data_IF_880574211930
#
_entry.id   IF_880574211930
#
_cell.length_a   1.000
_cell.length_b   1.000
_cell.length_c   1.000
_cell.angle_alpha   90.00
_cell.angle_beta   90.00
_cell.angle_gamma   90.00
#
_symmetry.space_group_name_H-M   'P 1'
#
loop_
_entity.id
_entity.type
_entity.pdbx_description
1 polymer ?
#
# COMPACT_ATOMS: atom_id res chain seq x y z
N UNK A 1 -24.08 -8.38 -23.92
CA UNK A 1 -23.16 -7.36 -23.40
C UNK A 1 -21.64 -8.24 -22.89
N UNK A 2 -20.40 -8.15 -22.71
CA UNK A 2 -19.37 -9.33 -21.80
C UNK A 2 -19.90 -8.92 -20.66
N UNK A 3 -19.52 -9.69 -19.56
CA UNK A 3 -19.41 -9.62 -18.34
C UNK A 3 -18.50 -8.86 -17.85
N UNK A 4 -17.73 -8.46 -18.51
CA UNK A 4 -16.35 -7.55 -18.12
C UNK A 4 -16.86 -6.41 -17.59
N UNK A 5 -17.96 -5.71 -18.59
CA UNK A 5 -18.68 -4.46 -18.73
C UNK A 5 -19.74 -4.23 -17.82
N UNK A 6 -19.89 -5.20 -17.24
CA UNK A 6 -21.14 -5.28 -16.13
C UNK A 6 -21.05 -4.88 -15.04
N UNK A 7 -22.01 -3.82 -14.10
CA UNK A 7 -21.24 -3.40 -13.17
C UNK A 7 -21.60 -4.34 -11.95
N UNK A 8 -20.76 -4.06 -10.86
CA UNK A 8 -19.96 -4.48 -9.70
C UNK A 8 -20.12 -3.37 -8.55
N UNK A 9 -19.38 -4.76 -7.47
CA UNK A 9 -19.38 -3.39 -6.01
C UNK A 9 -18.04 -3.65 -5.25
N UNK A 10 -17.83 -3.36 -4.36
CA UNK A 10 -17.00 -3.43 -3.54
C UNK A 10 -16.65 -3.14 -2.39
N UNK A 11 -17.58 -3.91 -1.55
CA UNK A 11 -18.51 -3.28 -0.13
C UNK A 11 -19.51 -2.45 -0.75
N UNK A 12 -19.37 -0.98 -0.36
CA UNK A 12 -20.63 0.16 -0.40
C UNK A 12 -20.20 0.74 -2.10
N UNK A 13 -18.84 0.56 -2.29
CA UNK A 13 -18.75 1.22 -3.76
C UNK A 13 -19.05 0.08 -4.98
N UNK A 14 -19.72 1.12 -5.85
CA UNK A 14 -19.85 0.67 -6.89
C UNK A 14 -19.73 1.39 -8.15
N UNK A 15 -18.90 0.40 -8.88
CA UNK A 15 -18.21 0.45 -10.01
C UNK A 15 -18.82 0.05 -11.04
N UNK A 16 -18.53 0.65 -12.73
CA UNK A 16 -19.43 0.89 -13.97
C UNK A 16 -19.52 -0.54 -14.37
N UNK A 17 -17.89 -1.11 -14.72
CA UNK A 17 -17.63 -2.24 -14.83
C UNK A 17 -16.30 -2.88 -13.98
N UNK A 18 -15.85 -4.13 -14.56
CA UNK A 18 -15.18 -5.36 -13.65
C UNK A 18 -13.76 -4.77 -13.89
N UNK A 19 -13.77 -3.85 -14.84
CA UNK A 19 -11.99 -2.96 -14.60
C UNK A 19 -11.12 -2.28 -13.76
N UNK A 20 -9.89 -3.28 -13.22
CA UNK A 20 -9.63 -2.42 -12.31
C UNK A 20 -8.07 -2.29 -12.40
N UNK A 21 -7.63 -0.99 -12.10
CA UNK A 21 -6.46 -1.03 -12.74
C UNK A 21 -5.49 -0.52 -11.79
N UNK A 22 -4.54 -1.85 -11.62
CA UNK A 22 -3.77 -2.25 -10.53
C UNK A 22 -2.66 -1.19 -9.98
N UNK A 23 -2.27 -1.34 -8.80
CA UNK A 23 -1.23 -0.04 -8.11
C UNK A 23 -0.44 -0.56 -8.74
N UNK A 24 0.40 0.48 -9.50
CA UNK A 24 1.77 -0.26 -10.00
C UNK A 24 3.05 1.15 -9.65
N UNK A 25 3.92 1.31 -9.11
CA UNK A 25 5.04 1.90 -8.74
C UNK A 25 5.48 2.35 -9.53
N UNK A 26 5.96 4.00 -9.95
CA UNK A 26 6.11 4.85 -10.59
C UNK A 26 7.62 5.07 -10.09
N UNK A 27 8.00 5.48 -8.99
CA UNK A 27 9.56 5.05 -8.48
C UNK A 27 9.58 7.04 -9.29
N UNK A 28 8.83 7.83 -9.15
CA UNK A 28 9.26 9.05 -9.77
C UNK A 28 8.27 10.51 -8.26
N UNK A 29 8.40 9.92 -7.18
CA UNK A 29 8.00 11.26 -6.33
C UNK A 29 9.48 11.75 -5.80
N UNK A 30 9.12 12.78 -5.52
CA UNK A 30 9.96 13.84 -4.92
C UNK A 30 10.40 13.69 -3.44
N UNK A 31 10.91 12.53 -2.62
CA UNK A 31 11.09 13.07 -1.29
C UNK A 31 9.06 12.19 -0.83
N UNK A 32 8.49 11.36 -1.73
CA UNK A 32 6.89 11.13 -1.17
C UNK A 32 6.12 11.89 -1.82
N UNK A 33 6.88 13.04 -2.08
CA UNK A 33 5.62 14.08 -2.61
C UNK A 33 5.31 13.50 -4.26
N UNK A 34 4.23 13.94 -4.54
CA UNK A 34 3.54 13.55 -6.10
C UNK A 34 3.92 14.61 -7.07
N UNK A 35 4.65 14.35 -8.63
CA UNK A 35 5.13 15.10 -8.89
C UNK A 35 4.24 15.41 -10.60
N UNK A 36 4.79 15.86 -11.43
CA UNK A 36 4.17 16.11 -12.96
C UNK A 36 4.22 14.75 -13.47
N UNK A 37 5.14 13.37 -12.97
CA UNK A 37 5.07 12.32 -13.57
C UNK A 37 3.43 11.81 -13.55
N UNK A 38 3.28 11.92 -12.06
CA UNK A 38 2.15 10.91 -11.40
C UNK A 38 0.59 12.08 -12.12
N UNK A 39 0.76 13.93 -12.59
CA UNK A 39 -0.03 13.52 -12.87
C UNK A 39 -0.78 13.42 -14.26
N UNK A 40 0.49 13.20 -14.90
CA UNK A 40 0.33 12.92 -16.77
C UNK A 40 -0.68 11.38 -16.38
N UNK A 41 0.67 10.53 -16.21
CA UNK A 41 0.27 9.02 -15.68
C UNK A 41 -1.10 9.28 -15.34
N UNK A 42 -1.56 9.15 -13.98
CA UNK A 42 -2.53 8.97 -13.25
C UNK A 42 -4.01 9.79 -14.53
N UNK A 43 -3.51 10.87 -14.77
CA UNK A 43 -4.34 11.48 -15.93
C UNK A 43 -5.34 10.62 -16.93
N UNK A 44 -3.75 10.19 -17.25
CA UNK A 44 -3.89 9.20 -18.80
C UNK A 44 -5.28 7.89 -18.68
N UNK A 45 -4.33 7.01 -17.18
CA UNK A 45 -5.26 6.08 -16.62
C UNK A 45 -6.60 6.56 -16.53
N UNK A 46 -7.34 8.02 -15.43
CA UNK A 46 -8.20 7.93 -15.57
C UNK A 46 -8.99 8.24 -16.56
N UNK A 47 -8.63 8.08 -17.80
CA UNK A 47 -9.79 8.29 -19.13
C UNK A 47 -10.03 7.17 -19.72
N UNK A 48 -9.32 5.90 -19.49
CA UNK A 48 -9.51 4.62 -20.00
C UNK A 48 -10.74 4.00 -19.75
N UNK A 49 -11.70 4.00 -19.26
CA UNK A 49 -13.29 3.48 -18.94
C UNK A 49 -12.90 2.36 -18.04
N UNK A 50 -11.93 2.56 -17.19
CA UNK A 50 -11.89 1.36 -16.00
C UNK A 50 -13.15 1.50 -14.92
N UNK A 51 -13.37 0.88 -14.87
CA UNK A 51 -14.17 1.09 -13.02
C UNK A 51 -13.42 2.14 -12.12
N UNK A 52 -12.34 1.30 -11.94
CA UNK A 52 -11.58 1.98 -10.74
C UNK A 52 -10.00 2.02 -10.95
N UNK A 53 -9.47 3.22 -10.61
CA UNK A 53 -7.73 3.43 -10.73
C UNK A 53 -7.54 3.25 -8.77
N UNK A 54 -6.93 2.39 -8.69
CA UNK A 54 -5.84 2.22 -7.59
C UNK A 54 -4.36 2.68 -7.82
N UNK A 55 -4.13 3.43 -7.05
CA UNK A 55 -2.88 4.22 -6.81
C UNK A 55 -1.61 3.36 -6.02
N UNK A 56 -0.28 3.38 -6.56
CA UNK A 56 0.61 3.01 -6.09
C UNK A 56 0.51 3.02 -4.86
N UNK A 57 1.74 1.35 -4.78
CA UNK A 57 2.43 1.10 -2.69
C UNK A 57 2.64 2.90 -2.61
N UNK A 58 1.98 3.92 -1.73
CA UNK A 58 1.89 4.71 -1.02
C UNK A 58 2.60 4.74 0.12
N UNK A 59 3.86 4.64 0.66
CA UNK A 59 4.18 4.95 1.87
C UNK A 59 3.76 5.57 2.92
N UNK A 60 3.61 4.84 4.23
CA UNK A 60 2.59 5.20 5.43
C UNK A 60 3.68 6.37 5.92
N UNK A 61 5.42 5.94 5.86
CA UNK A 61 6.25 6.43 6.56
C UNK A 61 7.61 6.92 5.57
N UNK A 62 8.54 7.42 6.01
CA UNK A 62 9.65 7.50 4.52
C UNK A 62 10.41 6.68 4.81
N UNK A 63 10.60 5.59 5.78
CA UNK A 63 11.27 4.60 6.58
C UNK A 63 10.53 3.29 5.35
N UNK A 64 9.07 3.39 5.46
CA UNK A 64 8.75 2.65 4.87
C UNK A 64 8.25 2.30 2.71
N UNK A 65 8.97 3.03 2.42
CA UNK A 65 9.53 3.28 0.55
C UNK A 65 10.15 2.17 0.42
N UNK A 66 9.89 1.68 -0.47
CA UNK A 66 10.48 0.91 -1.42
C UNK A 66 11.87 1.40 -1.83
N UNK A 67 12.04 2.32 -2.27
CA UNK A 67 12.54 3.15 -2.98
C UNK A 67 12.79 4.73 -2.76
N UNK A 68 13.53 5.58 -2.65
CA UNK A 68 13.35 7.04 -2.62
C UNK A 68 12.87 7.77 -3.38
N UNK A 69 12.71 6.89 -4.49
CA UNK A 69 10.96 7.82 -5.16
C UNK A 69 10.03 7.21 -5.39
N UNK A 70 9.28 6.14 -3.91
CA UNK A 70 8.29 5.94 -3.85
C UNK A 70 7.30 7.26 -3.18
N UNK A 71 6.18 7.27 -3.76
CA UNK A 71 4.74 7.84 -3.57
C UNK A 71 4.56 7.80 -2.15
N UNK A 72 4.44 8.86 -1.18
CA UNK A 72 4.66 9.18 0.22
C UNK A 72 3.19 9.40 0.57
N UNK A 73 2.28 9.34 1.50
CA UNK A 73 1.46 9.75 2.42
C UNK A 73 1.07 9.77 4.00
N UNK A 74 2.52 10.34 4.10
CA UNK A 74 2.96 10.57 6.08
C UNK A 74 2.66 12.03 6.52
N UNK A 75 2.50 12.93 5.83
CA UNK A 75 2.76 14.21 6.00
C UNK A 75 1.87 15.26 5.41
N UNK A 76 1.80 16.94 5.64
CA UNK A 76 0.53 17.60 5.48
C UNK A 76 1.49 17.73 3.35
N UNK A 77 2.90 17.89 3.76
CA UNK A 77 3.43 18.16 2.10
C UNK A 77 2.90 16.58 0.99
N UNK A 78 3.60 15.68 1.31
CA UNK A 78 2.54 14.49 0.59
C UNK A 78 1.36 14.28 0.46
N UNK A 79 0.11 14.66 1.31
CA UNK A 79 -1.01 14.87 1.33
C UNK A 79 -1.16 16.10 0.18
N UNK A 80 -0.65 17.59 0.08
CA UNK A 80 -0.85 18.57 -0.66
C UNK A 80 -0.41 18.22 -1.86
N UNK A 81 0.43 17.53 -2.19
CA UNK A 81 1.21 17.22 -3.33
C UNK A 81 0.79 16.63 -4.59
N UNK A 82 -0.41 15.65 -3.58
CA UNK A 82 -1.35 14.59 -4.07
C UNK A 82 -2.47 14.87 -4.10
N UNK A 83 -2.91 15.58 -3.68
CA UNK A 83 -4.23 16.37 -3.63
C UNK A 83 -4.22 16.84 -5.27
N UNK A 84 -3.28 17.83 -5.51
CA UNK A 84 -3.27 18.47 -6.81
C UNK A 84 -3.45 17.72 -7.60
N UNK A 85 -3.30 16.63 -7.88
CA UNK A 85 -3.59 14.95 -8.97
C UNK A 85 -5.00 14.76 -8.59
N UNK A 86 -5.39 14.16 -7.56
CA UNK A 86 -6.88 14.18 -7.36
C UNK A 86 -7.35 15.05 -8.00
N UNK A 87 -7.33 16.62 -7.80
CA UNK A 87 -8.22 17.74 -8.26
C UNK A 87 -8.42 17.68 -9.30
N UNK A 88 -7.14 17.42 -10.55
CA UNK A 88 -6.78 17.51 -11.46
C UNK A 88 -7.97 16.50 -12.87
N UNK A 89 -8.06 15.15 -11.65
CA UNK A 89 -8.49 13.78 -12.09
C UNK A 89 -9.93 13.98 -11.88
N UNK A 90 -10.73 14.20 -11.14
CA UNK A 90 -11.75 14.60 -10.26
C UNK A 90 -12.82 15.97 -11.46
N UNK A 91 -11.73 16.84 -12.05
CA UNK A 91 -11.98 17.47 -13.07
C UNK A 91 -12.85 17.67 -14.37
N UNK A 92 -12.22 15.91 -14.62
CA UNK A 92 -12.37 15.48 -15.78
C UNK A 92 -12.50 13.93 -15.96
N UNK A 93 -13.04 13.44 -15.04
CA UNK A 93 -13.11 11.89 -14.80
C UNK A 93 -13.95 11.57 -13.80
N UNK A 94 -15.07 10.58 -13.84
CA UNK A 94 -16.02 9.79 -13.05
C UNK A 94 -15.22 9.04 -12.59
N UNK A 95 -14.30 8.20 -12.91
CA UNK A 95 -13.13 6.80 -12.57
C UNK A 95 -13.63 6.80 -10.85
N UNK A 96 -13.26 5.64 -10.41
CA UNK A 96 -13.47 5.29 -8.96
C UNK A 96 -12.03 6.14 -8.42
N UNK A 97 -11.87 6.15 -7.58
CA UNK A 97 -10.07 5.88 -6.95
C UNK A 97 -9.78 5.58 -5.87
N UNK A 98 -8.88 4.20 -5.91
CA UNK A 98 -8.42 3.90 -4.80
C UNK A 98 -6.79 4.13 -4.36
N UNK A 99 -6.45 4.08 -3.25
CA UNK A 99 -5.30 3.93 -3.07
C UNK A 99 -4.63 2.71 -2.18
N UNK A 100 -2.84 2.61 -2.52
CA UNK A 100 -2.38 1.07 -2.05
C UNK A 100 -1.90 1.85 -0.88
N UNK A 101 -2.32 1.60 0.25
CA UNK A 101 -1.29 2.08 1.72
C UNK A 101 -0.09 1.12 1.99
N UNK A 102 0.95 1.25 2.25
CA UNK A 102 2.18 0.32 2.11
C UNK A 102 3.39 0.56 3.19
N UNK A 103 3.89 -0.77 3.70
CA UNK A 103 5.23 -0.29 4.42
C UNK A 103 6.21 -1.17 3.96
N UNK A 104 7.08 -1.15 3.04
CA UNK A 104 7.76 -2.21 2.16
C UNK A 104 8.78 -3.24 3.53
N UNK A 105 9.06 -3.15 4.99
CA UNK A 105 10.16 -3.27 5.79
C UNK A 105 10.82 -4.09 5.69
N UNK A 106 11.41 -5.18 5.58
CA UNK A 106 13.03 -5.63 5.00
C UNK A 106 13.85 -5.45 3.33
N UNK A 107 12.02 -5.23 2.52
CA UNK A 107 12.25 -5.12 1.06
C UNK A 107 12.31 -3.21 0.60
N UNK A 108 12.81 -2.46 1.76
CA UNK A 108 12.82 -0.90 1.64
C UNK A 108 14.30 -0.62 1.32
N UNK A 109 14.76 0.90 1.15
CA UNK A 109 15.58 0.84 0.75
C UNK A 109 16.74 0.41 -0.12
N UNK A 110 15.37 0.39 -1.44
CA UNK A 110 16.55 -0.59 -2.73
C UNK A 110 16.40 0.81 -3.83
N UNK A 111 17.13 0.48 -4.79
CA UNK A 111 17.38 1.03 -5.97
C UNK A 111 15.84 0.85 -6.81
N UNK A 112 15.49 2.23 -7.98
CA UNK A 112 14.41 1.79 -8.66
C UNK A 112 14.81 0.48 -9.50
N UNK A 113 13.86 -0.10 -10.10
CA UNK A 113 14.41 -1.55 -10.61
C UNK A 113 15.64 -0.98 -12.33
N UNK A 114 15.05 -0.08 -12.82
CA UNK A 114 16.04 0.24 -13.91
C UNK A 114 17.44 0.42 -13.61
N UNK A 115 17.49 0.66 -11.76
CA UNK A 115 18.92 0.97 -11.58
C UNK A 115 19.41 -0.03 -10.83
N UNK A 116 18.65 -1.66 -11.27
CA UNK A 116 19.09 -2.88 -10.65
C UNK A 116 18.43 -3.56 -9.50
N UNK A 117 17.83 -2.88 -8.83
CA UNK A 117 17.02 -2.86 -7.42
C UNK A 117 17.34 -3.60 -6.33
N UNK A 118 18.61 -3.36 -6.47
CA UNK A 118 19.46 -3.76 -4.46
C UNK A 118 19.05 -3.01 -3.88
N UNK A 119 19.38 -3.41 -2.53
CA UNK A 119 19.54 -2.58 -1.66
C UNK A 119 20.35 -1.55 -1.50
N UNK A 120 19.85 -0.05 -1.16
CA UNK A 120 21.53 0.69 -1.38
C UNK A 120 22.00 0.86 -0.39
N UNK A 121 23.59 1.23 -0.47
CA UNK A 121 24.44 1.29 0.77
C UNK A 121 24.12 2.75 1.68
N UNK A 122 24.22 2.31 2.71
CA UNK A 122 24.39 3.79 4.00
C UNK A 122 24.13 5.15 3.37
N UNK A 123 25.87 5.15 2.86
CA UNK A 123 26.53 6.40 2.59
C UNK A 123 25.84 6.36 1.19
N UNK A 124 24.99 5.74 0.54
CA UNK A 124 24.30 6.29 -1.20
C UNK A 124 23.08 6.10 -0.94
N UNK A 125 22.91 7.29 0.39
CA UNK A 125 20.80 7.45 0.07
C UNK A 125 20.36 6.52 0.77
N UNK A 126 21.06 5.32 1.06
CA UNK A 126 20.04 4.20 2.11
C UNK A 126 20.02 4.14 2.98
N UNK A 127 18.87 3.94 3.75
CA UNK A 127 18.36 3.35 5.41
C UNK A 127 18.58 2.34 5.78
N UNK A 128 18.48 2.04 7.10
CA UNK A 128 17.96 1.22 7.99
C UNK A 128 16.52 0.24 8.02
N UNK A 129 16.88 -0.87 7.22
CA UNK A 129 15.63 -1.18 6.93
C UNK A 129 14.95 -2.20 8.34
N UNK A 130 13.70 -2.29 8.51
CA UNK A 130 13.00 -2.85 9.45
C UNK A 130 12.28 -4.02 9.16
N UNK A 131 11.95 -5.05 9.86
CA UNK A 131 10.91 -6.08 9.59
C UNK A 131 10.90 -6.89 11.00
N UNK A 132 9.96 -7.87 11.06
CA UNK A 132 9.23 -8.94 12.36
C UNK A 132 10.79 -9.64 13.09
N UNK A 133 11.53 -9.69 12.13
CA UNK A 133 13.08 -10.55 12.95
C UNK A 133 13.66 -10.05 12.11
N UNK A 134 15.39 -10.13 12.38
CA UNK A 134 16.64 -9.55 11.61
C UNK A 134 16.80 -10.33 11.17
N UNK A 135 16.23 -10.39 9.67
CA UNK A 135 16.31 -11.57 8.76
C UNK A 135 16.58 -11.23 7.58
N UNK A 136 17.34 -10.87 7.02
CA UNK A 136 18.02 -10.60 5.46
C UNK A 136 16.78 -10.95 4.09
N UNK A 137 16.41 -10.67 3.05
CA UNK A 137 15.52 -10.79 1.95
C UNK A 137 16.24 -11.64 1.00
N UNK A 138 17.19 -10.74 0.60
CA UNK A 138 18.62 -11.83 0.08
C UNK A 138 19.94 -11.93 0.58
N UNK A 139 20.64 -12.93 0.14
CA UNK A 139 22.03 -13.14 0.94
C UNK A 139 22.90 -12.36 0.30
N UNK A 140 23.49 -11.90 1.98
CA UNK A 140 24.06 -10.94 1.25
C UNK A 140 23.56 -8.86 1.59
N UNK A 141 22.30 -8.89 2.01
CA UNK A 141 21.65 -8.15 2.42
C UNK A 141 21.76 -7.77 3.48
N UNK A 142 21.83 -6.05 3.72
CA UNK A 142 22.05 -5.91 5.21
C UNK A 142 20.89 -6.63 6.11
N UNK A 143 21.09 -6.79 7.53
CA UNK A 143 19.64 -7.58 8.09
C UNK A 143 18.82 -6.47 8.42
N UNK A 144 17.71 -6.55 8.32
CA UNK A 144 17.02 -5.59 8.87
C UNK A 144 16.73 -5.41 10.24
N UNK A 145 16.46 -4.22 11.39
CA UNK A 145 16.59 -4.17 12.59
C UNK A 145 15.03 -4.96 13.20
N UNK A 146 14.92 -5.62 14.13
CA UNK A 146 14.17 -6.39 14.32
C UNK A 146 13.22 -5.51 15.38
N UNK A 147 11.62 -4.95 14.73
CA UNK A 147 10.86 -4.11 15.21
C UNK A 147 10.06 -4.45 17.00
N UNK A 148 10.25 -3.08 17.69
CA UNK A 148 9.69 -3.60 19.24
C UNK A 148 8.54 -3.34 18.69
N UNK A 149 7.75 -3.36 20.12
CA UNK A 149 6.23 -2.88 20.00
C UNK A 149 5.68 -1.48 20.33
N UNK A 150 7.52 -0.72 20.30
CA UNK A 150 6.60 0.60 20.14
C UNK A 150 6.95 0.97 18.96
N UNK A 151 7.83 0.03 17.73
CA UNK A 151 7.78 0.14 16.69
C UNK A 151 6.58 -0.17 15.85
N UNK A 152 5.94 -1.03 16.49
CA UNK A 152 4.56 -1.60 16.09
C UNK A 152 3.53 -1.18 16.37
N UNK A 153 3.45 -0.11 17.06
CA UNK A 153 2.39 1.03 17.49
C UNK A 153 2.73 2.18 16.60
N UNK A 154 3.80 2.85 16.22
CA UNK A 154 4.47 3.57 15.61
C UNK A 154 4.05 3.88 13.97
N UNK A 155 3.99 2.78 13.33
CA UNK A 155 3.56 1.76 12.20
C UNK A 155 2.27 1.38 12.31
N UNK A 156 1.50 1.00 13.07
CA UNK A 156 -0.02 1.37 12.98
C UNK A 156 -0.94 2.37 12.82
N UNK A 157 0.37 3.33 13.99
CA UNK A 157 -0.51 4.39 13.99
C UNK A 157 -0.14 5.50 12.49
N UNK A 158 0.75 5.44 11.95
CA UNK A 158 0.97 5.93 10.52
C UNK A 158 0.36 5.45 9.35
N UNK A 159 -0.20 4.00 9.62
CA UNK A 159 -0.91 3.43 8.41
C UNK A 159 -2.55 4.09 8.99
N UNK A 160 -3.10 4.26 10.37
CA UNK A 160 -4.14 5.36 10.40
C UNK A 160 -4.15 6.69 9.89
N UNK A 161 -3.01 7.53 10.19
CA UNK A 161 -2.42 8.81 9.61
C UNK A 161 -2.76 9.14 8.04
N UNK A 162 -2.12 8.23 7.50
CA UNK A 162 -2.29 7.88 6.10
C UNK A 162 -3.31 7.55 5.90
N UNK A 163 -4.39 7.09 6.24
CA UNK A 163 -5.80 6.89 5.95
C UNK A 163 -6.65 7.68 5.95
N UNK A 164 -6.47 8.66 7.28
CA UNK A 164 -7.06 9.86 7.38
C UNK A 164 -6.88 10.54 6.21
N UNK A 165 -5.82 10.60 6.28
CA UNK A 165 -5.24 11.78 4.69
C UNK A 165 -5.99 11.07 3.62
N UNK A 166 -5.78 10.05 3.32
CA UNK A 166 -6.84 9.24 1.83
C UNK A 166 -8.05 9.85 1.86
N UNK A 167 -8.60 9.75 3.06
CA UNK A 167 -10.38 9.82 3.21
C UNK A 167 -10.61 11.61 2.83
N UNK A 168 -9.60 12.14 3.79
CA UNK A 168 -9.63 14.17 3.51
C UNK A 168 -9.17 14.38 1.54
N UNK A 169 -8.94 13.34 1.03
CA UNK A 169 -8.31 13.07 -0.43
C UNK A 169 -9.57 12.56 -1.44
N UNK A 170 -10.13 12.26 -0.41
CA UNK A 170 -11.52 11.81 -1.64
C UNK A 170 -11.03 10.44 -1.77
N UNK A 171 -10.31 9.46 -1.49
CA UNK A 171 -9.95 8.58 -2.46
C UNK A 171 -11.25 7.32 -1.70
N UNK A 172 -12.00 6.82 -2.62
CA UNK A 172 -13.17 5.71 -2.30
C UNK A 172 -12.83 4.39 -1.63
N UNK A 173 -11.49 3.85 -2.17
CA UNK A 173 -10.75 2.63 -1.40
C UNK A 173 -9.69 2.68 -1.12
N UNK A 174 -9.26 2.02 0.56
CA UNK A 174 -7.94 1.84 0.86
C UNK A 174 -7.93 0.67 0.72
N UNK A 175 -6.82 0.00 -0.31
CA UNK A 175 -6.01 -1.08 -0.19
C UNK A 175 -4.84 -0.98 0.42
N UNK A 176 -4.82 -1.93 1.59
CA UNK A 176 -3.47 -2.56 2.77
C UNK A 176 -3.25 -3.11 2.30
N UNK A 177 -1.68 -2.84 1.97
CA UNK A 177 -0.38 -3.96 1.09
C UNK A 177 0.14 -4.93 2.05
N UNK A 178 -0.64 -6.27 2.14
CA UNK A 178 -0.42 -7.39 2.56
C UNK A 178 0.21 -8.67 1.74
N UNK A 179 0.94 -8.22 0.52
CA UNK A 179 1.33 -8.92 -0.46
C UNK A 179 3.59 -8.93 -0.82
N UNK A 180 3.61 -9.59 -1.81
CA UNK A 180 4.57 -9.01 -2.35
C UNK A 180 6.24 -9.56 -1.67
N UNK A 181 5.57 -9.91 -0.19
CA UNK A 181 7.09 -9.93 0.72
C UNK A 181 7.50 -8.76 1.68
N UNK A 182 6.37 -7.45 1.16
CA UNK A 182 6.38 -6.30 2.27
C UNK A 182 5.82 -6.46 3.74
N UNK A 183 5.66 -5.32 4.67
CA UNK A 183 6.00 -5.47 6.28
C UNK A 183 4.76 -6.65 6.25
N UNK A 184 3.72 -6.31 6.04
CA UNK A 184 2.50 -7.39 7.01
C UNK A 184 2.61 -8.78 6.50
N UNK A 185 3.19 -8.85 5.34
CA UNK A 185 3.23 -10.19 4.53
C UNK A 185 4.40 -10.88 4.87
N UNK A 186 5.78 -9.96 6.10
CA UNK A 186 6.76 -10.61 6.28
C UNK A 186 6.21 -11.00 7.60
N UNK A 187 5.30 -10.46 8.16
CA UNK A 187 4.51 -10.66 10.02
C UNK A 187 3.28 -12.02 9.39
N UNK A 188 2.91 -12.44 8.17
CA UNK A 188 1.84 -13.61 7.73
C UNK A 188 3.42 -14.68 7.54
N UNK A 189 4.52 -14.58 6.92
CA UNK A 189 5.26 -15.54 6.73
C UNK A 189 6.09 -16.49 7.65
N UNK A 190 6.31 -17.12 8.16
CA UNK A 190 7.23 -17.90 8.95
C UNK A 190 8.73 -18.00 8.58
N UNK A 191 9.22 -17.38 7.22
CA UNK A 191 10.54 -17.58 7.11
C UNK A 191 10.66 -15.70 7.45
N UNK A 192 10.00 -15.15 7.60
CA UNK A 192 10.61 -13.58 7.64
C UNK A 192 9.74 -13.56 9.00
N UNK A 193 9.00 -13.67 9.59
CA UNK A 193 8.87 -13.84 11.15
C UNK A 193 9.16 -15.26 12.07
N UNK A 194 10.52 -14.96 12.79
CA UNK A 194 10.60 -15.40 13.81
C UNK A 194 11.05 -15.37 14.85
N UNK A 195 9.77 -14.24 15.50
CA UNK A 195 9.66 -13.80 16.57
C UNK A 195 9.10 -14.87 17.89
N UNK A 196 9.18 -15.02 18.97
CA UNK A 196 8.60 -15.62 19.98
C UNK A 196 7.73 -15.01 20.65
N UNK A 197 7.03 -13.84 20.53
CA UNK A 197 6.23 -12.89 21.58
C UNK A 197 4.74 -13.17 20.57
N UNK A 198 3.96 -12.41 21.28
CA UNK A 198 2.41 -13.13 20.21
C UNK A 198 2.57 -12.39 19.05
N UNK A 199 3.34 -11.86 18.94
CA UNK A 199 3.48 -10.99 16.29
C UNK A 199 4.09 -12.43 16.40
N UNK A 200 4.40 -13.43 16.90
CA UNK A 200 5.20 -14.74 16.17
C UNK A 200 5.33 -16.39 16.15
N UNK A 201 5.74 -17.16 15.72
CA UNK A 201 5.32 -18.33 15.28
C UNK A 201 3.65 -19.21 15.16
N UNK A 202 2.93 -18.88 15.72
CA UNK A 202 1.58 -19.58 15.66
C UNK A 202 0.55 -18.90 14.54
N UNK A 203 0.28 -19.37 13.86
CA UNK A 203 -0.97 -18.58 12.62
C UNK A 203 -1.95 -17.56 13.27
N UNK A 204 -2.18 -17.38 14.36
CA UNK A 204 -2.90 -16.39 15.17
C UNK A 204 -1.74 -15.38 15.37
N UNK A 205 -0.46 -15.75 15.82
CA UNK A 205 0.33 -14.43 16.25
C UNK A 205 0.56 -14.16 15.31
N UNK A 206 0.85 -14.93 14.19
CA UNK A 206 1.77 -14.00 12.82
C UNK A 206 0.36 -13.41 12.04
N UNK A 207 -0.76 -13.63 12.15
CA UNK A 207 -1.74 -12.26 11.48
C UNK A 207 -2.44 -11.66 12.50
N UNK A 208 -1.75 -11.20 14.06
CA UNK A 208 -2.22 -10.14 14.68
C UNK A 208 -1.73 -8.97 14.37
N UNK A 209 -0.50 -8.71 13.90
CA UNK A 209 -0.24 -7.55 13.57
C UNK A 209 -1.11 -7.22 12.15
N UNK A 210 -0.73 -7.72 11.49
CA UNK A 210 -1.55 -7.35 10.23
C UNK A 210 -3.18 -7.27 11.06
N UNK A 211 -3.87 -7.56 11.26
CA UNK A 211 -5.13 -7.47 11.53
C UNK A 211 -5.45 -6.50 12.69
N UNK A 212 -4.47 -6.19 13.44
CA UNK A 212 -4.36 -4.74 14.27
C UNK A 212 -4.40 -3.96 13.51
N UNK A 213 -3.79 -3.24 12.51
CA UNK A 213 -3.58 -2.38 11.30
C UNK A 213 -4.98 -2.38 10.55
N UNK A 214 -5.46 -3.41 10.10
CA UNK A 214 -6.88 -3.16 9.40
C UNK A 214 -8.08 -3.00 10.47
N UNK A 215 -7.66 -3.37 11.71
CA UNK A 215 -8.87 -3.11 12.64
C UNK A 215 -9.02 -1.39 12.94
N UNK A 216 -7.68 -0.85 13.25
CA UNK A 216 -7.40 0.55 13.30
C UNK A 216 -7.68 1.54 12.45
N UNK A 217 -7.58 0.98 10.98
CA UNK A 217 -8.01 1.98 9.89
C UNK A 217 -9.28 2.35 9.92
N UNK A 218 -9.79 3.54 9.82
CA UNK A 218 -11.08 3.83 9.93
C UNK A 218 -12.29 3.29 8.87
N UNK A 219 -13.42 3.01 8.82
CA UNK A 219 -14.31 2.54 8.27
C UNK A 219 -15.28 3.83 7.77
N UNK A 220 -15.27 3.94 6.51
CA UNK A 220 -15.83 5.34 6.72
C UNK A 220 -16.97 5.40 7.11
N UNK A 221 -17.18 6.48 8.35
CA UNK A 221 -18.12 7.70 8.78
C UNK A 221 -18.76 8.54 7.93
N UNK A 222 -17.64 9.10 6.79
CA UNK A 222 -17.90 10.45 5.96
C UNK A 222 -18.78 10.27 5.00
N UNK A 223 -19.45 11.39 4.91
CA UNK A 223 -20.65 11.62 3.98
C UNK A 223 -19.74 11.95 2.83
N UNK A 224 -19.24 11.59 1.87
CA UNK A 224 -19.06 12.60 0.69
C UNK A 224 -19.55 13.20 -0.35
N UNK A 225 -19.71 13.55 -1.20
CA UNK A 225 -20.18 14.61 -1.82
C UNK A 225 -20.45 13.49 -3.20
N UNK A 226 -21.63 12.49 -2.91
CA UNK A 226 -22.27 11.18 -3.73
C UNK A 226 -22.22 10.25 -3.01
N UNK A 227 -22.48 10.37 -1.29
CA UNK A 227 -23.53 9.59 -0.48
C UNK A 227 -22.55 8.14 -0.69
N UNK A 228 -21.18 7.64 -0.65
CA UNK A 228 -20.98 6.37 -0.81
C UNK A 228 -19.96 6.57 0.59
N UNK A 229 -19.93 5.47 1.15
CA UNK A 229 -19.07 4.96 2.62
C UNK A 229 -17.77 4.32 2.05
N UNK A 230 -16.22 4.84 2.40
CA UNK A 230 -15.21 4.36 1.60
C UNK A 230 -14.75 2.86 2.42
N UNK A 231 -14.54 2.56 1.07
CA UNK A 231 -14.39 0.57 1.29
C UNK A 231 -12.31 0.42 1.69
N UNK A 232 -12.15 -0.34 2.71
CA UNK A 232 -10.90 -0.62 3.25
C UNK A 232 -11.34 -2.14 2.87
N UNK A 233 -10.00 -2.35 2.51
CA UNK A 233 -9.45 -3.96 2.16
C UNK A 233 -8.02 -4.07 2.24
N UNK A 234 -8.06 -5.48 2.11
CA UNK A 234 -6.46 -6.23 1.76
C UNK A 234 -6.23 -6.69 0.53
N UNK A 235 -5.10 -6.47 -0.07
CA UNK A 235 -4.31 -7.19 -1.10
C UNK A 235 -3.33 -8.35 -0.27
N UNK A 236 -3.93 -10.28 -0.56
CA UNK A 236 -2.63 -10.66 -0.74
C UNK A 236 -2.31 -11.22 -1.77
N UNK A 237 -1.16 -11.60 -1.79
CA UNK A 237 -0.40 -12.24 -3.01
C UNK A 237 -0.69 -13.14 -3.45
N UNK A 238 -1.25 -13.49 -4.95
CA UNK A 238 -1.40 -15.58 -5.22
C UNK A 238 -0.12 -16.06 -4.86
N UNK A 239 -1.00 -16.88 -3.61
CA UNK A 239 -0.01 -18.38 -3.93
C UNK A 239 -0.89 -19.03 -4.11
N UNK A 240 -0.65 -20.44 -4.65
CA UNK A 240 -2.07 -21.21 -4.90
C UNK A 240 -1.82 -21.82 -3.24
N UNK A 241 -2.45 -21.41 -2.81
CA UNK A 241 -3.37 -22.94 -1.54
C UNK A 241 -3.61 -23.79 -2.06
N UNK A 242 -3.17 -25.23 -2.58
CA UNK A 242 -3.27 -26.63 -3.25
C UNK A 242 -4.81 -27.01 -2.43
N UNK A 243 -5.80 -26.44 -2.49
CA UNK A 243 -7.17 -27.18 -2.41
C UNK A 243 -7.32 -27.70 -3.59
N UNK A 244 -7.37 -28.87 -3.52
CA UNK A 244 -8.05 -29.79 -4.20
C UNK A 244 -9.42 -29.94 -4.35
N UNK A 245 -10.16 -29.53 -5.08
CA UNK A 245 -11.46 -29.95 -5.34
C UNK A 245 -12.02 -31.72 -5.94
N UNK A 246 -12.01 -32.19 -5.23
CA UNK A 246 -12.26 -33.68 -5.30
C UNK A 246 -13.65 -33.76 -5.99
N UNK A 247 -13.48 -33.46 -7.02
CA UNK A 247 -14.50 -34.10 -7.66
C UNK A 247 -14.34 -34.87 -9.37
#
# INVERSE_FOLDING_TARGET
MSHLFSATRIGQLTLDNRIVIAPMCQYSADEGKATSWHRIHLGQLAFSGAGLLILEATAVEPAGRISPGDLGLWDDETENALRGVVEDIRAWSPIRLGIQLGHAGRKVSCAAPWQGGHQLALNYGGWQTVAPSAVAFHDGDRAPAELSHADLARIKAAFVASALRAQRLGFELIELHAAHGYLLHQFLSPLSNQRRDEYGGSLENRMRYPLEVFKANPRGSGQHHGGGRQAVGYRLGRRRLGLRAVH
#
